data_IF_064179264862
#
_entry.id   IF_064179264862
#
_cell.length_a   1.000
_cell.length_b   1.000
_cell.length_c   1.000
_cell.angle_alpha   90.00
_cell.angle_beta   90.00
_cell.angle_gamma   90.00
#
_symmetry.space_group_name_H-M   'P 1'
#
loop_
_entity.id
_entity.type
_entity.pdbx_description
1 polymer ?
#
# COMPACT_ATOMS: atom_id res chain seq x y z
N UNK A 1 -1.22 29.54 -52.62
CA UNK A 1 -0.75 30.43 -51.60
C UNK A 1 -1.64 31.22 -50.74
N UNK A 2 -1.70 31.07 -49.55
CA UNK A 2 -2.05 31.26 -48.49
C UNK A 2 -1.65 31.25 -47.18
N UNK A 3 -1.43 33.34 -46.67
CA UNK A 3 -0.46 33.16 -45.94
C UNK A 3 -1.15 33.17 -44.24
N UNK A 4 -0.82 32.42 -43.65
CA UNK A 4 -1.16 32.64 -42.38
C UNK A 4 -0.24 33.41 -41.19
N UNK A 5 -0.98 34.32 -41.08
CA UNK A 5 -0.15 35.17 -39.70
C UNK A 5 -0.39 34.60 -37.97
N UNK A 6 1.39 34.74 -37.71
CA UNK A 6 1.17 34.16 -36.32
C UNK A 6 0.17 34.91 -35.32
N UNK A 7 -0.63 34.55 -34.02
CA UNK A 7 -1.25 34.98 -33.33
C UNK A 7 -0.15 34.39 -32.13
N UNK A 8 -0.03 36.09 -31.54
CA UNK A 8 0.93 35.90 -30.26
C UNK A 8 0.11 35.75 -29.35
N UNK A 9 0.53 34.72 -28.74
CA UNK A 9 -0.52 34.15 -27.50
C UNK A 9 0.22 35.27 -26.30
N UNK A 10 -0.19 35.94 -25.65
CA UNK A 10 0.41 36.71 -24.69
C UNK A 10 0.17 35.89 -23.21
N UNK A 11 1.21 35.11 -22.47
CA UNK A 11 1.30 34.63 -21.60
C UNK A 11 1.38 35.54 -20.13
N UNK A 12 0.33 35.66 -19.61
CA UNK A 12 -0.13 36.22 -18.32
C UNK A 12 0.22 36.08 -17.22
N UNK A 13 1.13 36.50 -16.97
CA UNK A 13 2.36 35.57 -15.67
C UNK A 13 1.36 35.96 -14.77
N UNK A 14 0.74 35.03 -14.07
CA UNK A 14 -0.08 34.69 -12.95
C UNK A 14 0.93 35.00 -12.12
N UNK A 15 1.05 36.11 -11.11
CA UNK A 15 1.68 36.13 -10.10
C UNK A 15 1.38 34.86 -8.63
N UNK A 16 2.08 33.90 -8.78
CA UNK A 16 2.04 33.41 -7.83
C UNK A 16 1.92 33.63 -6.19
N UNK A 17 0.48 34.14 -5.67
CA UNK A 17 0.68 33.97 -4.23
C UNK A 17 1.32 33.31 -3.44
N UNK A 18 2.48 33.62 -3.10
CA UNK A 18 3.09 32.52 -2.14
C UNK A 18 2.12 31.95 -1.39
N UNK A 19 1.42 30.88 -1.17
CA UNK A 19 0.53 30.45 0.04
C UNK A 19 1.53 30.30 1.62
N UNK A 20 1.45 31.20 2.37
CA UNK A 20 2.08 30.88 3.41
C UNK A 20 1.50 29.89 4.06
N UNK A 21 2.03 28.73 3.59
CA UNK A 21 1.90 27.10 4.18
C UNK A 21 3.03 27.10 5.64
N UNK A 22 2.30 26.65 6.39
CA UNK A 22 4.01 26.62 7.62
C UNK A 22 4.52 25.60 7.08
N UNK A 23 5.95 25.50 7.61
CA UNK A 23 6.47 24.72 7.11
C UNK A 23 6.54 23.38 7.13
N UNK A 24 6.50 22.52 6.60
CA UNK A 24 6.21 20.98 6.24
C UNK A 24 6.82 20.28 7.18
N UNK A 25 6.06 20.36 8.72
CA UNK A 25 7.17 19.14 9.23
C UNK A 25 7.14 18.24 8.62
N UNK A 26 8.56 17.80 7.89
CA UNK A 26 9.13 16.35 6.89
C UNK A 26 9.14 15.62 7.91
N UNK A 27 8.55 14.41 8.34
CA UNK A 27 8.59 13.23 9.15
C UNK A 27 9.93 12.48 8.50
N UNK A 28 10.94 13.10 8.43
CA UNK A 28 12.28 12.45 8.07
C UNK A 28 13.84 12.17 9.41
N UNK A 29 13.88 10.67 8.93
CA UNK A 29 14.45 9.87 10.07
C UNK A 29 15.83 10.73 10.72
N UNK A 30 16.15 10.90 11.47
CA UNK A 30 17.68 11.66 11.69
C UNK A 30 18.71 11.21 10.77
N UNK A 31 19.69 11.92 10.12
CA UNK A 31 20.62 11.87 9.20
C UNK A 31 21.32 10.79 10.11
N UNK A 32 21.72 10.59 11.65
CA UNK A 32 22.78 10.00 12.43
C UNK A 32 21.96 8.59 12.82
N UNK A 33 20.46 8.07 11.72
CA UNK A 33 19.62 6.91 11.90
C UNK A 33 20.36 6.68 10.61
N UNK A 34 20.49 6.85 9.17
CA UNK A 34 20.58 6.32 8.14
C UNK A 34 21.67 5.26 8.20
N UNK A 35 21.51 3.93 7.88
CA UNK A 35 22.55 2.86 7.87
C UNK A 35 23.93 3.48 6.61
N UNK A 36 24.26 4.50 6.47
CA UNK A 36 24.96 4.66 5.30
C UNK A 36 26.31 3.77 5.15
N UNK A 37 27.24 3.93 6.58
CA UNK A 37 28.20 2.54 6.37
C UNK A 37 27.89 1.55 5.70
N UNK A 38 26.55 0.70 6.41
CA UNK A 38 26.22 -0.85 5.92
C UNK A 38 25.87 -0.41 4.15
N UNK A 39 25.03 -0.03 3.71
CA UNK A 39 24.75 0.34 2.41
C UNK A 39 25.86 0.29 1.58
N UNK A 40 26.62 1.14 1.95
CA UNK A 40 28.02 1.43 1.51
C UNK A 40 28.42 0.03 1.48
N UNK A 41 29.20 -0.36 1.90
CA UNK A 41 29.46 -2.08 2.79
C UNK A 41 29.04 -3.23 1.34
N UNK A 42 27.63 -3.27 2.02
CA UNK A 42 26.39 -3.97 1.01
C UNK A 42 26.50 -3.22 -0.49
N UNK A 43 26.42 -2.33 -1.46
CA UNK A 43 26.86 -1.78 -2.69
C UNK A 43 28.66 -2.43 -3.37
N UNK A 44 29.12 -2.02 -2.21
CA UNK A 44 30.85 -2.77 -2.21
C UNK A 44 30.53 -3.97 -3.04
N UNK A 45 29.91 -5.18 -2.26
CA UNK A 45 30.22 -6.48 -2.09
C UNK A 45 29.37 -6.45 -2.99
N UNK A 46 28.17 -6.27 -3.47
CA UNK A 46 27.07 -6.27 -4.77
C UNK A 46 28.36 -6.35 -6.03
N UNK A 47 28.85 -5.15 -6.24
CA UNK A 47 29.55 -4.92 -7.41
C UNK A 47 30.90 -5.32 -7.35
N UNK A 48 31.15 -6.12 -6.57
CA UNK A 48 32.42 -6.72 -6.55
C UNK A 48 32.33 -8.20 -7.08
N UNK A 49 31.01 -8.89 -7.41
CA UNK A 49 30.71 -10.04 -7.06
C UNK A 49 29.80 -10.28 -8.50
N UNK A 50 31.30 -11.08 -9.04
CA UNK A 50 30.17 -10.89 -10.74
C UNK A 50 28.48 -11.39 -10.56
N UNK A 51 28.83 -12.67 -10.10
CA UNK A 51 27.31 -13.33 -9.97
C UNK A 51 26.14 -13.08 -9.34
N UNK A 52 26.29 -11.79 -8.65
CA UNK A 52 25.04 -10.58 -8.02
C UNK A 52 25.47 -9.67 -8.98
N UNK A 53 26.29 -8.93 -9.49
CA UNK A 53 26.23 -7.22 -10.15
C UNK A 53 25.46 -7.99 -11.71
N UNK A 54 26.10 -8.99 -12.15
CA UNK A 54 25.59 -9.12 -13.55
C UNK A 54 24.29 -9.22 -13.64
N UNK A 55 23.21 -9.89 -13.18
CA UNK A 55 21.63 -10.24 -12.85
C UNK A 55 21.42 -8.79 -12.24
N UNK A 56 21.95 -8.02 -11.55
CA UNK A 56 21.34 -7.02 -10.64
C UNK A 56 21.34 -5.70 -11.69
N UNK A 57 22.15 -5.53 -12.95
CA UNK A 57 22.38 -5.08 -14.03
C UNK A 57 21.71 -5.17 -15.09
N UNK A 58 21.01 -6.33 -15.27
CA UNK A 58 20.18 -7.06 -15.77
C UNK A 58 18.78 -6.71 -15.95
N UNK A 59 18.19 -7.10 -16.73
CA UNK A 59 16.74 -7.76 -16.73
C UNK A 59 16.16 -8.58 -16.05
N UNK A 60 15.67 -9.01 -14.72
CA UNK A 60 15.32 -9.65 -13.76
C UNK A 60 13.60 -10.10 -13.69
N UNK A 61 13.28 -11.07 -13.04
CA UNK A 61 11.84 -11.48 -12.91
C UNK A 61 10.93 -10.31 -12.55
N UNK A 62 9.57 -9.72 -13.42
CA UNK A 62 9.20 -8.81 -12.84
C UNK A 62 8.13 -8.60 -11.86
N UNK A 63 8.25 -9.39 -10.82
CA UNK A 63 8.23 -9.64 -9.35
C UNK A 63 9.54 -9.30 -8.22
N UNK A 64 10.49 -8.54 -9.12
CA UNK A 64 11.70 -8.64 -8.63
C UNK A 64 12.66 -9.78 -8.06
N UNK A 65 14.01 -9.37 -7.47
CA UNK A 65 15.17 -9.84 -7.36
C UNK A 65 14.57 -11.09 -6.56
N UNK A 66 14.48 -12.42 -6.48
CA UNK A 66 14.17 -13.53 -5.23
C UNK A 66 14.89 -14.07 -4.53
N UNK A 67 16.43 -13.46 -4.64
CA UNK A 67 17.31 -12.99 -3.25
C UNK A 67 16.55 -12.14 -2.34
N UNK A 68 16.30 -11.30 -2.64
CA UNK A 68 15.81 -10.18 -1.85
C UNK A 68 14.24 -10.28 -1.41
N UNK A 69 13.45 -10.93 -2.23
CA UNK A 69 11.64 -11.24 -2.13
C UNK A 69 12.33 -12.63 -1.04
N UNK A 70 13.05 -13.34 -0.98
CA UNK A 70 13.17 -14.48 -0.01
C UNK A 70 13.74 -13.82 1.46
N UNK A 71 14.60 -12.98 1.33
CA UNK A 71 14.88 -12.23 2.53
C UNK A 71 14.22 -11.52 3.27
N UNK A 72 12.84 -10.64 2.42
CA UNK A 72 11.75 -10.01 2.83
C UNK A 72 10.94 -11.04 3.43
N UNK A 73 10.83 -12.30 2.64
CA UNK A 73 9.88 -13.15 3.34
C UNK A 73 10.43 -13.98 5.15
N UNK A 74 11.58 -14.06 4.84
CA UNK A 74 12.22 -14.59 6.33
C UNK A 74 12.23 -13.58 7.32
N UNK A 75 12.25 -12.34 6.84
CA UNK A 75 12.51 -11.39 7.65
C UNK A 75 10.72 -10.84 8.50
N UNK A 76 10.10 -10.66 7.69
CA UNK A 76 8.68 -10.80 7.72
C UNK A 76 8.04 -11.92 8.94
N UNK A 77 8.19 -13.46 8.43
CA UNK A 77 8.14 -14.13 9.30
C UNK A 77 8.64 -14.05 10.48
N UNK A 78 9.67 -13.73 10.71
CA UNK A 78 10.51 -13.77 12.19
C UNK A 78 9.92 -12.55 13.26
N UNK A 79 9.34 -11.84 12.35
CA UNK A 79 8.60 -10.61 13.01
C UNK A 79 7.36 -10.51 13.24
N UNK A 80 6.94 -10.93 12.42
CA UNK A 80 5.27 -11.10 12.53
C UNK A 80 4.63 -12.47 13.00
N UNK A 81 5.47 -13.65 13.15
CA UNK A 81 5.48 -14.88 13.82
C UNK A 81 3.81 -15.41 13.00
N UNK A 82 3.63 -15.48 11.77
CA UNK A 82 2.21 -15.96 11.15
C UNK A 82 2.36 -17.29 11.18
N UNK A 83 0.77 -17.59 11.35
CA UNK A 83 0.54 -19.03 11.25
C UNK A 83 1.33 -20.35 10.93
N UNK A 84 1.88 -19.39 9.37
CA UNK A 84 2.58 -19.97 8.33
C UNK A 84 3.70 -19.49 8.41
N UNK A 85 4.89 -19.89 7.26
CA UNK A 85 5.72 -18.40 7.15
C UNK A 85 5.63 -17.80 5.69
N UNK A 86 5.92 -16.73 5.85
CA UNK A 86 5.55 -15.94 4.92
C UNK A 86 6.19 -16.67 3.72
N UNK A 87 5.70 -17.05 2.12
CA UNK A 87 6.48 -17.48 0.75
C UNK A 87 7.14 -15.97 0.19
N UNK A 88 8.06 -16.23 -0.31
CA UNK A 88 8.53 -15.47 -1.50
C UNK A 88 7.98 -15.39 -2.56
N UNK A 89 7.37 -15.98 -2.67
CA UNK A 89 5.99 -15.84 -4.02
C UNK A 89 4.91 -15.05 -3.58
N UNK A 90 4.60 -14.47 -2.64
CA UNK A 90 3.80 -13.55 -2.20
C UNK A 90 3.86 -12.64 -1.99
N UNK A 91 5.38 -12.08 -2.26
CA UNK A 91 5.94 -10.94 -2.44
C UNK A 91 6.64 -10.17 -3.51
N UNK A 92 6.35 -9.15 -4.50
CA UNK A 92 6.60 -8.31 -5.42
C UNK A 92 7.13 -6.92 -4.79
N UNK A 93 8.73 -7.01 -5.28
CA UNK A 93 9.56 -5.99 -5.30
C UNK A 93 9.11 -4.57 -5.84
N UNK A 94 9.16 -3.17 -5.63
CA UNK A 94 8.68 -2.06 -6.11
C UNK A 94 9.66 -0.48 -5.57
N UNK A 95 9.36 0.49 -6.05
CA UNK A 95 9.76 1.67 -5.91
C UNK A 95 9.48 2.24 -4.49
N UNK A 96 8.82 1.31 -3.79
CA UNK A 96 8.53 2.09 -2.25
C UNK A 96 6.85 2.05 -2.03
N UNK A 97 6.07 2.17 -0.86
CA UNK A 97 4.57 2.15 -0.62
C UNK A 97 3.81 3.55 -1.67
N UNK A 98 4.02 4.26 -2.14
CA UNK A 98 3.29 5.01 -3.13
C UNK A 98 3.55 4.18 -4.89
N UNK A 99 4.32 3.72 -4.86
CA UNK A 99 4.45 2.94 -6.41
C UNK A 99 3.79 2.00 -6.07
N UNK A 100 3.89 1.18 -5.12
CA UNK A 100 2.99 -0.34 -5.27
C UNK A 100 1.53 0.37 -4.87
N UNK A 101 0.53 1.24 -4.08
CA UNK A 101 -0.15 1.59 -4.28
C UNK A 101 -0.59 1.91 -5.85
N UNK A 102 -0.02 2.82 -6.43
CA UNK A 102 -0.43 3.33 -8.13
C UNK A 102 -0.01 1.85 -8.92
N UNK A 103 0.91 1.08 -8.38
CA UNK A 103 0.30 -0.38 -9.62
C UNK A 103 -0.39 -1.30 -9.34
N UNK A 104 -0.91 -1.31 -8.17
CA UNK A 104 -2.24 -2.02 -7.22
C UNK A 104 -3.58 -1.14 -8.13
N UNK A 105 -3.63 -0.31 -8.22
CA UNK A 105 -4.99 1.06 -8.65
C UNK A 105 -4.47 0.48 -9.80
N UNK A 106 -3.66 0.61 -11.12
CA UNK A 106 -3.40 0.21 -12.04
C UNK A 106 -4.04 -0.91 -12.57
N UNK A 107 -3.62 -2.17 -11.84
CA UNK A 107 -3.72 -3.73 -12.30
C UNK A 107 -5.65 -3.61 -11.71
N UNK A 108 -5.97 -3.77 -10.59
CA UNK A 108 -6.82 -4.30 -9.77
C UNK A 108 -8.43 -3.13 -9.51
N UNK A 109 -8.28 -1.85 -10.02
CA UNK A 109 -9.34 -0.85 -9.94
C UNK A 109 -9.33 -0.74 -11.76
N UNK A 110 -10.90 0.05 -11.81
CA UNK A 110 -11.46 0.64 -12.96
C UNK A 110 -11.97 1.77 -12.28
N UNK A 111 -11.78 2.86 -12.84
CA UNK A 111 -12.44 4.25 -12.02
C UNK A 111 -14.05 4.51 -12.23
N UNK A 112 -14.26 3.04 -13.38
CA UNK A 112 -15.90 3.67 -13.63
C UNK A 112 -16.51 2.20 -12.75
N UNK A 113 -15.76 0.76 -12.95
CA UNK A 113 -17.02 0.16 -11.89
C UNK A 113 -16.09 -0.28 -10.45
N UNK A 114 -15.22 0.29 -10.51
CA UNK A 114 -14.83 0.10 -9.10
C UNK A 114 -15.76 1.70 -8.26
N UNK A 115 -16.71 1.51 -7.27
CA UNK A 115 -17.33 2.08 -6.89
C UNK A 115 -17.24 3.13 -6.00
N UNK A 116 -15.96 3.01 -5.06
CA UNK A 116 -15.23 3.86 -3.89
C UNK A 116 -14.10 3.27 -3.68
N UNK A 117 -13.21 4.31 -3.09
CA UNK A 117 -12.10 4.18 -2.42
C UNK A 117 -12.67 4.97 -1.29
N UNK A 118 -12.74 3.82 0.01
CA UNK A 118 -12.98 4.17 1.77
C UNK A 118 -11.88 4.07 2.45
N UNK A 119 -11.56 5.35 3.02
CA UNK A 119 -10.32 5.73 4.05
C UNK A 119 -10.70 6.24 4.94
N UNK A 120 -10.14 5.22 5.87
CA UNK A 120 -10.06 5.77 7.80
C UNK A 120 -9.86 7.12 7.93
N UNK A 121 -10.26 7.55 8.47
CA UNK A 121 -10.38 9.05 8.91
C UNK A 121 -9.96 9.22 10.32
N UNK A 122 -9.10 10.06 10.78
CA UNK A 122 -7.89 10.78 10.27
C UNK A 122 -7.49 9.78 8.80
N UNK A 123 -6.81 10.31 7.89
CA UNK A 123 -5.75 9.44 7.00
C UNK A 123 -4.64 10.05 6.55
N UNK A 124 -3.47 9.42 6.12
CA UNK A 124 -2.32 9.76 5.06
C UNK A 124 -2.37 10.31 3.94
N UNK A 125 -2.63 12.13 4.30
CA UNK A 125 -3.38 13.11 3.45
C UNK A 125 -2.57 12.81 2.05
N UNK A 126 -1.51 12.27 2.11
CA UNK A 126 -0.65 11.97 0.35
C UNK A 126 -1.65 11.06 -0.35
N UNK A 127 -1.86 10.44 0.60
CA UNK A 127 -2.89 9.02 -0.71
C UNK A 127 -3.64 9.39 -1.24
N UNK A 128 -4.73 10.48 -0.65
CA UNK A 128 -5.59 10.67 -1.34
C UNK A 128 -5.49 11.49 -3.08
N UNK A 129 -4.06 12.30 -3.10
CA UNK A 129 -3.41 12.77 -4.34
C UNK A 129 -3.27 11.51 -4.98
N UNK A 130 -2.70 10.36 -4.85
CA UNK A 130 -2.22 9.11 -5.31
C UNK A 130 -3.70 8.29 -6.04
N UNK A 131 -4.82 8.55 -5.26
CA UNK A 131 -6.08 7.94 -5.61
C UNK A 131 -6.86 9.08 -6.66
N UNK A 132 -6.98 10.15 -6.62
CA UNK A 132 -7.45 11.55 -7.08
C UNK A 132 -6.81 10.95 -8.63
N UNK A 133 -5.38 10.82 -9.13
CA UNK A 133 -4.85 10.87 -9.96
C UNK A 133 -4.64 9.47 -10.36
N UNK A 134 -5.51 8.53 -10.06
CA UNK A 134 -5.61 7.18 -10.76
C UNK A 134 -7.05 7.15 -11.06
N UNK A 135 -7.92 8.59 -11.13
CA UNK A 135 -9.56 8.71 -11.21
C UNK A 135 -10.33 8.40 -10.44
N UNK A 136 -10.23 8.62 -9.25
CA UNK A 136 -11.13 7.83 -8.19
C UNK A 136 -11.42 9.63 -7.23
N UNK A 137 -11.13 10.61 -7.47
CA UNK A 137 -11.32 11.92 -7.14
C UNK A 137 -12.52 12.03 -6.29
N UNK A 138 -13.67 12.25 -7.24
CA UNK A 138 -15.32 12.04 -6.89
C UNK A 138 -15.76 10.89 -6.14
N UNK A 139 -15.27 9.73 -5.84
CA UNK A 139 -15.51 7.98 -5.48
C UNK A 139 -14.58 8.50 -3.84
N UNK A 140 -13.85 9.42 -3.29
CA UNK A 140 -13.32 9.17 -1.92
C UNK A 140 -14.24 9.25 -1.09
N UNK A 141 -14.16 8.35 0.03
CA UNK A 141 -14.87 8.64 1.03
C UNK A 141 -14.39 8.22 2.51
N UNK A 142 -14.82 9.01 3.54
CA UNK A 142 -14.49 9.43 4.40
C UNK A 142 -14.91 7.70 5.86
N UNK A 143 -14.45 6.93 6.36
CA UNK A 143 -14.98 6.12 7.59
C UNK A 143 -14.25 6.49 8.77
N UNK A 144 -14.98 6.91 9.56
CA UNK A 144 -14.17 7.47 10.91
C UNK A 144 -13.48 5.77 11.51
N UNK A 145 -12.66 6.24 12.58
CA UNK A 145 -12.38 5.02 13.80
C UNK A 145 -12.63 5.74 14.77
N UNK A 146 -12.94 4.57 15.47
CA UNK A 146 -13.13 4.25 16.93
C UNK A 146 -12.17 3.89 17.96
N UNK A 147 -12.19 3.68 19.22
CA UNK A 147 -10.88 3.05 19.83
C UNK A 147 -10.26 2.01 19.09
N UNK A 148 -11.13 1.18 19.01
CA UNK A 148 -10.55 -0.65 18.05
C UNK A 148 -10.42 -0.07 16.55
N UNK A 149 -10.14 0.93 15.86
CA UNK A 149 -9.87 1.73 14.26
C UNK A 149 -11.24 1.62 13.69
N UNK A 150 -10.99 1.62 12.59
CA UNK A 150 -12.10 1.29 11.84
C UNK A 150 -13.56 1.00 11.94
N UNK A 151 -14.69 2.09 12.02
CA UNK A 151 -16.14 1.99 12.30
C UNK A 151 -16.68 0.91 11.01
N UNK A 152 -17.16 -0.32 11.45
CA UNK A 152 -17.18 -1.31 10.73
C UNK A 152 -18.40 -1.56 10.42
N UNK A 153 -19.73 -1.14 11.48
CA UNK A 153 -20.42 -0.87 11.52
C UNK A 153 -20.96 0.08 10.24
N UNK A 154 -20.82 1.58 10.47
CA UNK A 154 -20.47 2.42 9.33
C UNK A 154 -20.25 2.04 8.04
N UNK A 155 -19.08 1.35 7.60
CA UNK A 155 -18.55 1.04 6.45
C UNK A 155 -19.56 0.01 5.69
N UNK A 156 -19.97 -1.32 6.76
CA UNK A 156 -21.09 -1.58 6.18
C UNK A 156 -22.41 -1.15 5.64
N UNK A 157 -23.02 -0.38 6.43
CA UNK A 157 -23.91 0.28 5.95
C UNK A 157 -23.64 1.38 4.63
N UNK A 158 -22.66 2.52 4.38
CA UNK A 158 -22.22 2.71 3.53
C UNK A 158 -21.66 1.48 2.32
N UNK A 159 -21.06 0.56 2.54
CA UNK A 159 -21.09 -0.31 1.38
C UNK A 159 -22.30 -0.91 0.80
N UNK A 160 -23.19 -1.20 1.30
CA UNK A 160 -24.55 -1.81 1.08
C UNK A 160 -25.40 -0.55 0.09
N UNK A 161 -24.94 0.73 0.68
CA UNK A 161 -26.00 2.15 -0.49
C UNK A 161 -24.96 2.08 -1.74
N UNK A 162 -23.56 2.06 -1.62
CA UNK A 162 -23.11 1.77 -3.09
C UNK A 162 -23.78 0.78 -3.80
N UNK A 163 -23.54 -0.47 -3.12
CA UNK A 163 -24.33 -1.65 -4.10
C UNK A 163 -25.39 -1.38 -5.12
N UNK A 164 -26.24 -0.71 -3.74
CA UNK A 164 -27.50 -0.68 -4.35
C UNK A 164 -27.64 0.66 -5.17
N UNK A 165 -26.41 1.32 -5.27
CA UNK A 165 -26.67 2.29 -6.30
C UNK A 165 -25.84 1.99 -7.67
N UNK A 166 -25.12 1.30 -7.51
CA UNK A 166 -24.39 0.58 -8.34
C UNK A 166 -25.63 -0.36 -9.52
N UNK A 167 -26.32 -0.85 -8.90
CA UNK A 167 -27.46 -1.91 -9.62
C UNK A 167 -28.03 -0.78 -10.10
N UNK A 168 -28.48 0.02 -9.66
CA UNK A 168 -29.56 1.01 -9.79
C UNK A 168 -29.18 2.19 -11.51
N UNK A 169 -27.77 2.25 -11.01
CA UNK A 169 -27.14 3.25 -12.06
C UNK A 169 -26.28 1.52 -13.19
N UNK A 170 -26.72 0.77 -13.47
CA UNK A 170 -26.19 -0.57 -14.69
C UNK A 170 -24.87 -0.95 -14.44
N UNK A 171 -24.24 -0.20 -13.28
CA UNK A 171 -22.77 -0.66 -12.94
C UNK A 171 -21.88 -1.96 -12.92
N UNK A 172 -22.48 -2.43 -13.73
CA UNK A 172 -22.17 -4.13 -13.19
C UNK A 172 -20.71 -4.83 -13.48
N UNK A 173 -19.85 -4.12 -14.54
CA UNK A 173 -19.32 -5.13 -15.53
C UNK A 173 -17.85 -3.91 -15.32
N UNK A 174 -16.64 -4.07 -15.43
CA UNK A 174 -15.47 -3.39 -15.87
C UNK A 174 -15.63 -2.59 -17.31
N UNK A 175 -15.45 -1.17 -17.22
CA UNK A 175 -16.14 -0.70 -18.15
C UNK A 175 -14.75 -0.25 -19.21
N UNK A 176 -13.29 0.16 -18.34
CA UNK A 176 -12.37 0.62 -19.19
C UNK A 176 -11.15 -0.53 -19.34
N UNK A 177 -11.00 -1.60 -18.32
CA UNK A 177 -10.54 -2.42 -18.34
C UNK A 177 -10.69 -3.35 -18.75
N UNK A 178 -10.35 -4.13 -19.88
CA UNK A 178 -10.65 -5.87 -20.10
C UNK A 178 -10.12 -6.91 -18.99
N UNK A 179 -10.93 -7.81 -19.05
CA UNK A 179 -10.84 -9.04 -18.37
C UNK A 179 -9.21 -9.69 -18.57
N UNK A 180 -8.41 -10.37 -17.81
CA UNK A 180 -7.36 -11.07 -17.42
C UNK A 180 -7.15 -11.77 -16.59
N UNK A 181 -5.95 -12.92 -17.25
CA UNK A 181 -5.80 -13.98 -15.91
C UNK A 181 -5.33 -13.33 -15.16
N UNK A 182 -4.82 -12.32 -14.90
CA UNK A 182 -3.73 -11.72 -14.00
C UNK A 182 -4.39 -10.65 -13.49
N UNK A 183 -5.80 -10.61 -13.61
CA UNK A 183 -6.34 -9.16 -13.28
C UNK A 183 -7.94 -9.38 -12.98
N UNK A 184 -7.81 -9.11 -11.61
CA UNK A 184 -9.31 -9.02 -10.94
C UNK A 184 -9.60 -7.44 -10.72
N UNK A 185 -10.95 -7.32 -10.69
CA UNK A 185 -11.30 -5.63 -10.89
C UNK A 185 -12.76 -5.82 -9.92
N UNK A 186 -11.73 -5.13 -8.47
CA UNK A 186 -12.22 -5.02 -7.39
C UNK A 186 -13.40 -4.22 -7.06
N UNK A 187 -14.60 -4.28 -6.64
CA UNK A 187 -15.64 -3.37 -6.23
C UNK A 187 -15.49 -2.19 -5.17
N UNK A 188 -14.66 -2.14 -4.59
CA UNK A 188 -14.34 -1.38 -3.53
C UNK A 188 -12.94 -1.18 -3.24
N UNK A 189 -12.33 -0.23 -2.69
CA UNK A 189 -10.62 -0.68 -2.65
C UNK A 189 -10.86 0.43 -1.16
N UNK A 190 -10.60 -0.23 0.28
CA UNK A 190 -10.30 0.19 1.46
C UNK A 190 -8.94 0.35 1.97
N UNK A 191 -8.52 1.59 2.05
CA UNK A 191 -7.16 2.20 2.48
C UNK A 191 -7.16 2.44 3.78
N UNK A 192 -6.15 1.40 4.78
CA UNK A 192 -6.32 1.63 6.30
C UNK A 192 -4.55 1.57 6.51
N UNK A 193 -4.43 2.19 7.72
CA UNK A 193 -2.78 2.22 8.12
C UNK A 193 -3.38 1.41 9.94
N UNK A 194 -3.26 0.15 9.80
CA UNK A 194 -3.88 -0.96 10.80
C UNK A 194 -3.63 -0.56 11.74
N UNK A 195 -1.16 -0.41 12.04
CA UNK A 195 -0.77 -0.52 13.07
C UNK A 195 0.02 1.27 13.04
N UNK A 196 -0.21 1.57 14.15
CA UNK A 196 0.46 3.13 14.38
C UNK A 196 -0.38 4.21 12.88
N UNK A 197 -0.89 4.16 13.14
CA UNK A 197 -2.27 5.02 12.08
C UNK A 197 -1.48 6.14 12.27
N UNK A 198 -1.08 6.99 10.84
CA UNK A 198 -1.16 8.22 10.65
C UNK A 198 -1.76 9.12 9.65
N UNK A 199 -2.59 10.12 10.75
CA UNK A 199 -1.83 10.63 12.25
C UNK A 199 -2.32 10.22 13.20
N UNK A 200 -3.19 9.37 13.80
CA UNK A 200 -4.05 9.03 14.51
C UNK A 200 -3.12 8.53 15.65
N UNK A 201 -1.95 7.53 15.46
CA UNK A 201 -1.17 7.15 16.05
C UNK A 201 -1.97 5.67 17.07
N UNK A 202 -3.17 5.19 15.84
CA UNK A 202 -4.28 3.72 16.65
C UNK A 202 -3.35 2.58 15.97
N UNK A 203 -3.94 1.44 17.15
CA UNK A 203 -3.50 0.20 16.66
C UNK A 203 -4.66 -0.48 16.41
N UNK A 204 -5.32 -0.85 15.39
CA UNK A 204 -6.37 -1.77 15.02
C UNK A 204 -6.70 -3.09 15.57
N UNK A 205 -7.35 -3.06 16.68
CA UNK A 205 -7.45 -5.02 17.59
C UNK A 205 -7.96 -5.48 16.16
N UNK A 206 -6.84 -6.90 16.71
CA UNK A 206 -7.23 -8.15 15.72
C UNK A 206 -8.65 -8.48 15.40
N UNK A 207 -9.83 -8.01 16.65
CA UNK A 207 -11.23 -8.33 16.44
C UNK A 207 -11.67 -7.41 14.76
N UNK A 208 -11.22 -6.14 15.49
CA UNK A 208 -11.62 -4.91 14.06
C UNK A 208 -10.87 -5.57 12.80
N UNK A 209 -9.71 -6.41 12.82
CA UNK A 209 -8.95 -6.43 11.45
C UNK A 209 -9.57 -7.94 11.08
N UNK A 210 -10.31 -8.90 11.67
CA UNK A 210 -11.05 -9.53 11.22
C UNK A 210 -12.52 -9.23 10.66
N UNK A 211 -13.03 -8.47 11.47
CA UNK A 211 -14.45 -7.50 10.64
C UNK A 211 -14.31 -7.42 9.36
N UNK A 212 -13.17 -6.65 9.38
CA UNK A 212 -12.76 -5.50 8.10
C UNK A 212 -12.57 -6.57 7.02
N UNK A 213 -12.27 -7.89 7.50
CA UNK A 213 -11.88 -8.52 6.15
C UNK A 213 -12.83 -9.60 5.87
N UNK A 214 -13.77 -10.11 6.81
CA UNK A 214 -15.65 -10.67 6.93
C UNK A 214 -15.61 -9.68 5.72
N UNK A 215 -15.92 -8.31 6.09
CA UNK A 215 -16.55 -7.30 4.99
C UNK A 215 -16.09 -7.15 3.44
N UNK A 216 -14.89 -7.30 3.39
CA UNK A 216 -14.25 -6.80 1.98
C UNK A 216 -14.78 -8.28 1.59
N UNK A 217 -14.51 -9.34 2.03
CA UNK A 217 -14.97 -10.24 1.41
C UNK A 217 -16.66 -10.66 0.87
N UNK A 218 -17.00 -10.27 1.44
CA UNK A 218 -18.89 -9.93 1.38
C UNK A 218 -19.04 -8.55 0.23
N UNK A 219 -17.96 -7.85 0.06
CA UNK A 219 -18.53 -6.86 -0.91
C UNK A 219 -17.87 -6.83 -1.73
N UNK A 220 -16.90 -7.89 -2.25
CA UNK A 220 -15.62 -7.85 -2.90
C UNK A 220 -14.71 -6.64 -3.46
N UNK A 221 -14.50 -6.10 -1.91
CA UNK A 221 -13.20 -5.23 -1.84
C UNK A 221 -11.90 -5.51 -1.77
N UNK A 222 -10.98 -4.73 -2.10
CA UNK A 222 -9.53 -5.29 -1.98
C UNK A 222 -8.93 -4.17 -0.20
N UNK A 223 -8.83 -4.55 0.73
CA UNK A 223 -7.92 -4.00 1.52
C UNK A 223 -6.47 -3.37 1.30
N UNK A 224 -6.42 -2.55 1.23
CA UNK A 224 -4.98 -1.58 0.77
C UNK A 224 -4.32 -1.26 1.99
N UNK A 225 -3.56 -2.26 2.98
CA UNK A 225 -2.74 -1.97 4.20
C UNK A 225 -1.34 -1.48 4.28
N UNK A 226 -1.78 -0.28 5.21
CA UNK A 226 0.24 0.15 4.99
C UNK A 226 1.19 -0.14 6.12
N UNK A 227 1.49 -0.70 6.21
CA UNK A 227 2.29 -1.19 7.24
C UNK A 227 3.65 -0.99 7.19
N UNK A 228 4.02 0.41 6.91
CA UNK A 228 5.26 1.00 6.82
C UNK A 228 5.86 1.39 8.53
N UNK A 229 4.82 1.12 9.21
CA UNK A 229 5.34 1.55 10.57
C UNK A 229 5.22 0.46 11.73
N UNK A 230 5.16 -0.38 10.99
CA UNK A 230 4.87 -1.51 12.19
C UNK A 230 5.63 -2.32 13.22
N UNK A 231 7.05 -1.68 12.25
CA UNK A 231 8.56 -2.16 12.16
C UNK A 231 9.29 -0.96 13.84
N UNK A 232 8.84 0.02 13.67
CA UNK A 232 8.79 1.00 14.65
C UNK A 232 8.51 1.38 16.07
N UNK A 233 8.83 0.19 16.87
CA UNK A 233 8.43 0.37 18.54
C UNK A 233 9.61 0.75 19.18
N UNK A 234 8.87 0.80 20.24
CA UNK A 234 10.05 1.65 20.99
C UNK A 234 9.33 1.69 22.33
N UNK A 235 9.68 1.80 23.47
CA UNK A 235 9.48 1.74 24.56
C UNK A 235 9.32 3.17 25.22
N UNK A 236 7.67 3.53 25.86
CA UNK A 236 7.42 5.00 26.66
C UNK A 236 9.02 5.60 27.86
N UNK A 237 9.10 4.82 28.41
CA UNK A 237 9.92 4.90 29.75
C UNK A 237 11.40 4.61 28.92
N UNK A 238 12.41 5.57 28.92
CA UNK A 238 13.37 5.48 28.23
C UNK A 238 14.20 4.76 29.50
N UNK A 239 14.29 4.53 30.39
CA UNK A 239 14.69 3.57 31.48
C UNK A 239 14.31 2.17 31.70
N UNK A 240 13.34 1.83 30.45
CA UNK A 240 13.11 0.14 30.55
C UNK A 240 14.63 -0.50 30.16
N UNK A 241 14.61 -1.34 30.31
CA UNK A 241 15.86 -2.20 30.15
C UNK A 241 15.40 -3.29 28.74
N UNK A 242 14.52 -3.47 28.91
CA UNK A 242 13.84 -4.10 27.30
C UNK A 242 13.99 -3.47 26.08
N UNK A 243 15.74 -3.57 25.20
CA UNK A 243 16.35 -3.01 24.37
C UNK A 243 15.22 -2.88 23.34
N UNK A 244 14.35 -3.73 22.49
CA UNK A 244 14.14 -4.10 21.64
C UNK A 244 12.67 -4.89 21.38
N UNK A 245 11.80 -3.92 21.47
CA UNK A 245 10.27 -4.72 20.53
C UNK A 245 10.68 -5.66 19.48
N UNK A 246 11.02 -7.07 19.51
CA UNK A 246 11.33 -8.18 18.16
C UNK A 246 10.19 -8.68 17.43
N UNK A 247 9.09 -8.17 17.97
CA UNK A 247 8.17 -8.74 17.67
C UNK A 247 6.81 -7.65 17.49
N UNK A 248 5.74 -8.00 16.24
CA UNK A 248 5.05 -7.19 15.90
C UNK A 248 3.48 -7.15 16.95
N UNK A 249 3.14 -6.21 17.33
CA UNK A 249 2.11 -5.88 18.45
C UNK A 249 0.71 -6.88 17.80
N UNK A 250 0.78 -6.62 16.49
CA UNK A 250 -0.63 -7.43 16.09
C UNK A 250 0.01 -8.44 14.72
N UNK A 251 -1.20 -9.76 14.67
CA UNK A 251 -1.16 -10.15 13.19
C UNK A 251 -1.35 -9.39 12.38
N UNK A 252 -0.92 -9.12 10.69
CA UNK A 252 -1.13 -8.36 9.77
C UNK A 252 -2.48 -8.53 9.34
N UNK A 253 -2.73 -7.68 8.92
CA UNK A 253 -4.56 -8.25 8.00
C UNK A 253 -4.41 -9.42 6.81
N UNK A 254 -3.56 -9.23 6.25
CA UNK A 254 -2.86 -10.06 5.09
C UNK A 254 -2.26 -11.47 5.54
N UNK A 255 -1.44 -11.53 7.03
CA UNK A 255 -1.51 -13.00 7.83
C UNK A 255 -3.15 -12.96 8.47
N UNK A 256 -3.88 -12.42 8.85
CA UNK A 256 -5.21 -13.60 9.23
C UNK A 256 -5.98 -13.91 8.09
N UNK A 257 -5.70 -13.03 6.53
CA UNK A 257 -6.88 -13.23 5.79
C UNK A 257 -6.33 -14.74 4.72
N UNK A 258 -4.79 -15.05 5.17
CA UNK A 258 -4.94 -16.35 4.79
C UNK A 258 -5.51 -17.70 5.51
N UNK A 259 -6.25 -17.58 6.59
CA UNK A 259 -6.94 -18.81 7.44
C UNK A 259 -7.73 -18.27 8.08
N UNK A 260 -8.59 -17.20 7.69
CA UNK A 260 -9.85 -16.75 7.92
C UNK A 260 -10.76 -17.31 7.59
N UNK A 261 -11.95 -17.91 8.49
CA UNK A 261 -13.28 -18.53 7.96
C UNK A 261 -12.46 -19.80 6.35
N UNK A 262 -11.73 -20.53 6.50
CA UNK A 262 -10.74 -21.27 5.45
C UNK A 262 -10.50 -20.78 4.54
N UNK A 263 -9.72 -19.30 4.98
CA UNK A 263 -8.76 -18.79 3.46
C UNK A 263 -9.66 -17.35 2.78
N UNK A 264 -9.04 -17.42 1.62
CA UNK A 264 -9.01 -16.53 0.53
C UNK A 264 -10.56 -17.11 0.09
N UNK A 265 -11.29 -16.15 -0.54
CA UNK A 265 -12.80 -16.90 -1.43
C UNK A 265 -12.29 -17.40 -2.83
N UNK A 266 -10.94 -16.64 -3.37
CA UNK A 266 -10.82 -16.37 -4.62
C UNK A 266 -8.46 -16.22 -5.28
N UNK A 267 -8.60 -16.64 -5.91
CA UNK A 267 -7.08 -16.77 -5.58
C UNK A 267 -6.50 -15.44 -5.69
N UNK A 268 -7.04 -14.27 -5.49
CA UNK A 268 -6.46 -12.57 -5.70
C UNK A 268 -6.11 -12.47 -4.49
N UNK A 269 -7.52 -13.09 -3.55
CA UNK A 269 -7.71 -13.06 -2.08
C UNK A 269 -8.47 -11.26 -2.04
N UNK A 270 -8.49 -10.93 -1.26
CA UNK A 270 -9.53 -9.45 -0.58
C UNK A 270 -8.36 -8.61 0.59
N UNK A 271 -7.16 -8.87 0.37
CA UNK A 271 -6.37 -8.12 1.44
C UNK A 271 -4.63 -7.98 0.71
N UNK A 272 -4.03 -6.53 0.56
CA UNK A 272 -2.58 -6.75 0.51
C UNK A 272 -1.79 -6.02 1.95
N UNK A 273 -0.37 -6.47 1.64
CA UNK A 273 -0.02 -5.64 2.46
C UNK A 273 1.01 -4.59 2.17
N UNK A 274 1.40 -3.56 2.45
CA UNK A 274 2.03 -2.27 1.58
C UNK A 274 3.01 -1.90 2.26
N UNK A 275 4.49 -2.99 2.00
CA UNK A 275 5.89 -2.80 2.98
C UNK A 275 6.74 -1.75 2.15
N UNK A 276 7.54 -0.41 2.96
CA UNK A 276 8.46 0.12 2.33
C UNK A 276 9.96 0.35 3.14
N UNK A 277 10.63 -0.13 2.31
CA UNK A 277 12.19 0.38 4.07
C UNK A 277 12.30 1.87 3.78
N UNK A 278 11.39 2.76 3.46
CA UNK A 278 11.45 4.31 3.39
C UNK A 278 11.56 4.71 5.09
N UNK A 279 10.97 3.95 5.88
CA UNK A 279 11.08 4.05 7.34
C UNK A 279 12.24 3.51 8.02
N UNK A 280 12.56 2.65 7.25
CA UNK A 280 13.94 1.47 8.19
C UNK A 280 15.21 1.91 7.47
N UNK A 281 15.18 1.93 6.43
CA UNK A 281 16.85 3.04 5.75
C UNK A 281 16.82 3.87 5.21
N UNK A 282 16.02 4.34 5.05
CA UNK A 282 15.68 5.75 4.31
C UNK A 282 15.00 6.15 3.32
N UNK A 283 14.04 6.93 3.21
CA UNK A 283 13.02 7.17 2.06
C UNK A 283 13.58 7.50 0.19
N UNK A 284 14.95 7.79 0.36
CA UNK A 284 16.01 8.01 -1.00
C UNK A 284 16.50 6.39 -1.29
N UNK A 285 16.13 5.41 -0.67
CA UNK A 285 16.38 4.29 -1.48
C UNK A 285 15.29 3.60 -2.18
N UNK A 286 14.33 4.38 -2.11
CA UNK A 286 13.07 3.88 -2.96
C UNK A 286 12.81 2.17 -3.36
N UNK A 287 12.98 1.67 -2.26
CA UNK A 287 12.57 0.06 -2.51
C UNK A 287 11.02 0.12 -1.44
N UNK A 288 10.36 -0.72 -1.81
CA UNK A 288 9.59 -1.51 -1.27
C UNK A 288 8.63 -2.44 -1.52
N UNK A 289 8.18 -3.23 -1.11
CA UNK A 289 7.16 -4.34 -1.39
C UNK A 289 5.47 -4.61 -1.27
N UNK A 290 5.10 -5.04 -2.21
CA UNK A 290 3.86 -5.85 -2.10
C UNK A 290 3.59 -7.09 -1.44
N UNK A 291 2.90 -7.43 -0.55
CA UNK A 291 2.16 -8.78 -0.38
C UNK A 291 1.22 -9.34 -0.56
N UNK A 292 0.67 -9.98 -0.60
CA UNK A 292 -0.81 -10.49 -0.95
C UNK A 292 -1.01 -11.79 -2.04
N UNK A 293 -1.93 -12.60 -2.15
CA UNK A 293 -1.51 -14.17 -2.69
C UNK A 293 -0.90 -14.22 -3.97
N UNK A 294 0.00 -15.19 -4.19
CA UNK A 294 0.78 -15.25 -5.41
C UNK A 294 0.11 -15.12 -6.55
N UNK A 295 -0.87 -15.02 -6.91
CA UNK A 295 -1.97 -14.41 -8.19
C UNK A 295 -1.53 -13.08 -7.95
N UNK A 296 -2.16 -12.42 -7.06
CA UNK A 296 -1.77 -11.00 -6.70
C UNK A 296 -0.71 -10.41 -7.17
N UNK A 297 0.24 -11.17 -6.38
CA UNK A 297 1.29 -10.48 -6.77
C UNK A 297 2.22 -10.48 -8.49
N UNK A 298 1.68 -11.68 -8.85
CA UNK A 298 2.10 -11.82 -10.01
C UNK A 298 1.02 -10.89 -10.97
N UNK A 299 0.07 -10.54 -10.57
CA UNK A 299 -1.01 -9.19 -11.60
C UNK A 299 -0.23 -8.12 -11.34
N UNK A 300 0.58 -7.29 -10.17
CA UNK A 300 1.30 -6.51 -9.34
C UNK A 300 2.33 -6.57 -10.61
N UNK A 301 3.46 -7.32 -10.83
CA UNK A 301 3.94 -7.68 -11.35
C UNK A 301 4.06 -7.04 -12.99
N UNK A 302 3.07 -7.74 -13.07
CA UNK A 302 2.69 -7.17 -14.93
C UNK A 302 2.40 -5.77 -15.33
N UNK A 303 2.87 -4.41 -14.45
CA UNK A 303 2.83 -3.03 -14.64
C UNK A 303 3.67 -2.49 -15.00
#
# INVERSE_FOLDING_TARGET
MVRLAPRAASITHHSSRARNQPPRVATRPHPSLHPTSALSEASKAVLHTPALSEPALGYGPDEGDPSLRAEIARWLTAFYQPQEAVDAGRIVISGGASQNLACVLQVFSDPVYTRNVWLVSPTYYLACGMFEDAGFGDKLRAVREDAEGIDVDFLERELNKSEERAVADGNLEPKLKPPRPWRKIYKHIIYAVPTFANPSSRIMSVRRRTQLLRLARQYDALVVTDDVYDFLQWHIDPSSTQLQLTTAVAPRLVDIDRFLDGGPRDEFGNCMSNGSFSKLLGPGCRVGWAEGTEKFVYGVGQT
#
